data_IF_314487867740
#
_entry.id   IF_314487867740
#
_cell.length_a   1.000
_cell.length_b   1.000
_cell.length_c   1.000
_cell.angle_alpha   90.00
_cell.angle_beta   90.00
_cell.angle_gamma   90.00
#
_symmetry.space_group_name_H-M   'P 1'
#
loop_
_entity.id
_entity.type
_entity.pdbx_description
1 polymer ?
#
# COMPACT_ATOMS: atom_id res chain seq x y z
N UNK A 1 45.54 -5.89 1.56
CA UNK A 1 44.30 -5.69 2.13
C UNK A 1 43.58 -4.84 1.40
N UNK A 2 42.21 -4.50 2.35
CA UNK A 2 40.81 -3.91 1.50
C UNK A 2 40.56 -2.88 1.76
N UNK A 3 40.54 -1.87 0.94
CA UNK A 3 39.49 -0.72 0.60
C UNK A 3 38.14 -0.63 1.24
N UNK A 4 38.25 0.46 1.97
CA UNK A 4 36.61 1.16 2.34
C UNK A 4 35.68 1.47 1.52
N UNK A 5 34.88 1.04 0.82
CA UNK A 5 33.73 2.09 0.01
C UNK A 5 33.50 3.13 -0.08
N UNK A 6 33.76 3.90 1.42
CA UNK A 6 33.10 5.01 2.30
C UNK A 6 34.46 6.03 1.76
N UNK A 7 35.85 5.57 2.58
CA UNK A 7 36.96 6.91 2.83
C UNK A 7 38.20 6.10 1.70
N UNK A 8 37.88 5.37 1.39
CA UNK A 8 38.86 4.59 0.37
C UNK A 8 40.25 4.48 1.49
N UNK A 9 40.12 4.61 2.39
CA UNK A 9 41.64 4.04 3.22
C UNK A 9 41.12 2.40 3.16
N UNK A 10 42.49 1.77 3.39
CA UNK A 10 42.71 0.61 3.53
C UNK A 10 42.55 -0.03 4.91
N UNK A 11 42.25 -1.23 5.05
CA UNK A 11 42.18 -1.63 6.81
C UNK A 11 42.78 -3.40 6.30
N UNK A 12 43.23 -3.52 7.91
CA UNK A 12 43.37 -4.96 7.92
C UNK A 12 42.20 -6.06 7.67
N UNK A 13 42.52 -7.26 7.02
CA UNK A 13 41.65 -8.36 7.52
C UNK A 13 41.35 -9.02 8.40
N UNK A 14 42.31 -8.89 9.61
CA UNK A 14 42.03 -9.32 10.76
C UNK A 14 42.30 -8.53 12.03
N UNK A 15 41.52 -8.22 12.84
CA UNK A 15 41.65 -7.07 14.03
C UNK A 15 41.15 -7.80 15.21
N UNK A 16 41.90 -7.28 16.02
CA UNK A 16 41.11 -8.13 18.02
C UNK A 16 40.44 -6.95 18.26
N UNK A 17 39.31 -7.28 18.35
CA UNK A 17 38.03 -6.44 18.89
C UNK A 17 37.38 -7.17 20.60
N UNK A 18 37.19 -6.63 21.57
CA UNK A 18 37.09 -7.00 22.49
C UNK A 18 38.10 -8.18 22.58
N UNK A 19 39.57 -7.88 22.63
CA UNK A 19 39.70 -9.87 23.22
C UNK A 19 39.84 -10.60 22.13
N UNK A 20 39.31 -10.79 20.94
CA UNK A 20 38.29 -11.54 20.55
C UNK A 20 39.01 -11.34 19.02
N UNK A 21 39.76 -12.60 18.32
CA UNK A 21 40.20 -12.03 16.63
C UNK A 21 38.59 -11.45 15.82
N UNK A 22 38.89 -10.73 14.83
CA UNK A 22 37.49 -10.50 13.76
C UNK A 22 38.01 -10.54 12.65
N UNK A 23 37.56 -11.46 12.03
CA UNK A 23 37.87 -11.20 10.41
C UNK A 23 36.93 -10.13 9.80
N UNK A 24 37.57 -9.11 9.03
CA UNK A 24 37.37 -8.27 8.06
C UNK A 24 36.98 -8.49 6.49
N UNK A 25 37.36 -9.46 6.33
CA UNK A 25 36.90 -10.02 4.40
C UNK A 25 36.13 -9.51 3.90
N UNK A 26 34.89 -9.85 4.55
CA UNK A 26 33.15 -9.19 3.93
C UNK A 26 32.82 -8.07 4.20
N UNK A 27 33.37 -7.05 5.25
CA UNK A 27 33.04 -5.99 5.54
C UNK A 27 33.40 -5.10 4.14
N UNK A 28 32.51 -4.07 4.11
CA UNK A 28 32.57 -3.31 3.00
C UNK A 28 33.06 -1.63 3.62
N UNK A 29 33.10 -1.73 4.73
CA UNK A 29 34.23 -0.64 5.39
C UNK A 29 35.15 -0.72 6.55
N UNK A 30 35.55 0.34 6.71
CA UNK A 30 36.44 0.32 7.86
C UNK A 30 35.78 0.57 9.22
N UNK A 31 36.47 0.02 10.42
CA UNK A 31 35.74 -0.09 11.62
C UNK A 31 35.75 1.28 12.17
N UNK A 32 36.46 2.55 11.52
CA UNK A 32 35.76 4.56 11.73
C UNK A 32 34.40 4.47 10.84
N UNK A 33 34.59 3.90 9.93
CA UNK A 33 33.68 4.33 9.32
C UNK A 33 32.24 3.25 9.43
N UNK A 34 32.26 2.53 9.92
CA UNK A 34 31.25 1.51 10.10
C UNK A 34 31.63 0.83 11.50
N UNK A 35 31.19 1.24 12.46
CA UNK A 35 32.06 0.22 13.77
C UNK A 35 31.28 -0.80 14.25
N UNK A 36 31.95 -1.96 14.87
CA UNK A 36 31.60 -3.17 14.89
C UNK A 36 30.53 -3.37 15.63
N UNK A 37 29.45 -3.93 15.32
CA UNK A 37 28.29 -4.45 16.23
C UNK A 37 27.26 -3.26 16.27
N UNK A 38 27.18 -2.10 15.29
CA UNK A 38 26.36 -0.78 14.57
C UNK A 38 25.41 -1.83 13.44
N UNK A 39 24.36 -1.96 13.52
CA UNK A 39 23.18 -2.10 12.57
C UNK A 39 23.02 -0.99 11.47
N UNK A 40 24.26 -1.57 10.76
CA UNK A 40 24.29 -0.66 9.13
C UNK A 40 23.79 -1.04 8.08
N UNK A 41 22.38 -0.88 8.06
CA UNK A 41 21.66 -1.41 6.85
C UNK A 41 21.97 -0.55 5.92
N UNK A 42 22.17 0.75 6.23
CA UNK A 42 22.79 1.81 4.76
C UNK A 42 23.61 1.73 4.26
N UNK A 43 23.62 1.76 2.99
CA UNK A 43 25.10 1.98 2.16
C UNK A 43 25.65 2.88 2.20
N UNK A 44 26.63 3.14 3.05
CA UNK A 44 27.43 4.43 3.30
C UNK A 44 28.03 4.86 2.27
N UNK A 45 28.47 4.32 1.64
CA UNK A 45 29.23 5.55 0.10
C UNK A 45 28.37 5.58 -1.13
N UNK A 46 27.40 5.34 -0.88
CA UNK A 46 26.19 5.96 -1.83
C UNK A 46 25.29 7.35 -1.31
N UNK A 47 24.71 8.17 -2.12
CA UNK A 47 24.21 9.55 -1.57
C UNK A 47 22.76 8.92 -0.70
N UNK A 48 22.56 9.17 0.00
CA UNK A 48 21.36 9.06 1.34
C UNK A 48 20.26 9.61 0.47
N UNK A 49 19.32 9.02 0.33
CA UNK A 49 17.95 9.79 -0.31
C UNK A 49 17.90 10.76 1.35
N UNK A 50 17.86 12.25 1.02
CA UNK A 50 16.93 13.13 2.29
C UNK A 50 15.38 12.24 2.52
N UNK A 51 15.17 11.96 3.44
CA UNK A 51 13.67 11.54 4.12
C UNK A 51 12.76 12.98 4.11
N UNK A 52 13.09 14.16 4.04
CA UNK A 52 12.40 15.58 3.40
C UNK A 52 11.94 15.65 2.29
N UNK A 53 12.70 14.82 1.02
CA UNK A 53 12.91 14.93 -0.08
C UNK A 53 11.21 14.32 -0.72
N UNK A 54 10.24 15.61 -0.76
CA UNK A 54 8.84 15.71 -1.68
C UNK A 54 9.15 15.16 -3.19
N UNK A 55 7.90 14.64 -3.54
CA UNK A 55 7.64 14.51 -4.86
C UNK A 55 6.31 14.52 -5.29
N UNK A 56 5.44 15.26 -6.68
CA UNK A 56 4.74 15.84 -7.09
C UNK A 56 3.80 14.70 -7.63
N UNK A 57 2.60 14.35 -7.41
CA UNK A 57 2.07 12.94 -7.53
C UNK A 57 1.26 13.36 -9.19
N UNK A 58 1.71 12.01 -9.89
CA UNK A 58 1.51 11.86 -10.87
C UNK A 58 0.05 12.28 -11.81
N UNK A 59 -0.93 11.81 -10.51
CA UNK A 59 -2.36 11.97 -10.54
C UNK A 59 -2.95 13.01 -10.14
N UNK A 60 -2.92 13.89 -9.21
CA UNK A 60 -3.30 14.57 -8.76
C UNK A 60 -2.15 15.95 -8.03
N UNK A 61 -1.27 15.97 -8.59
CA UNK A 61 -0.68 17.35 -8.61
C UNK A 61 0.16 17.38 -7.00
N UNK A 62 -0.52 16.91 -6.09
CA UNK A 62 -0.03 17.38 -4.80
C UNK A 62 0.90 16.52 -4.50
N UNK A 63 2.04 17.34 -3.46
CA UNK A 63 3.31 16.54 -3.08
C UNK A 63 3.30 15.32 -1.80
N UNK A 64 4.21 14.87 -1.75
CA UNK A 64 4.10 13.28 -1.30
C UNK A 64 5.43 13.27 -1.10
N UNK A 65 5.56 12.27 0.32
CA UNK A 65 6.81 11.75 0.47
C UNK A 65 7.12 10.31 -0.15
N UNK A 66 8.01 10.39 -0.92
CA UNK A 66 8.29 9.29 -1.42
C UNK A 66 8.04 7.40 -1.18
N UNK A 67 7.42 7.11 -2.33
CA UNK A 67 7.04 5.53 -2.10
C UNK A 67 7.61 4.80 -2.97
N UNK A 68 7.21 3.84 -3.18
CA UNK A 68 8.05 2.59 -3.83
C UNK A 68 6.67 2.56 -5.50
N UNK A 69 5.46 3.14 -5.13
CA UNK A 69 4.58 3.21 -6.29
C UNK A 69 4.27 4.26 -6.94
N UNK A 70 5.34 5.62 -6.62
CA UNK A 70 5.20 7.00 -7.33
C UNK A 70 3.94 7.22 -7.77
N UNK A 71 3.22 7.51 -6.48
CA UNK A 71 1.35 7.99 -6.26
C UNK A 71 1.24 7.94 -5.25
N UNK A 72 0.69 9.34 -4.75
CA UNK A 72 0.16 9.57 -3.37
C UNK A 72 -1.03 8.72 -2.70
N UNK A 73 -1.01 8.40 -1.57
CA UNK A 73 -1.79 7.60 -0.54
C UNK A 73 -2.80 8.16 -0.99
N UNK A 74 -3.46 8.79 -1.30
CA UNK A 74 -4.82 9.31 -1.31
C UNK A 74 -4.89 8.80 -2.86
N UNK A 75 -4.66 9.34 -3.89
CA UNK A 75 -4.56 8.67 -4.68
C UNK A 75 -4.73 7.07 -4.76
N UNK A 76 -3.74 6.63 -4.46
CA UNK A 76 -3.55 5.06 -4.59
C UNK A 76 -5.01 4.28 -3.86
N UNK A 77 -5.53 4.99 -2.63
CA UNK A 77 -6.44 4.77 -2.34
C UNK A 77 -7.71 4.87 -2.71
N UNK A 78 -7.83 5.97 -3.83
CA UNK A 78 -9.28 6.23 -4.40
C UNK A 78 -9.00 4.90 -5.59
N UNK A 79 -7.90 4.74 -6.28
CA UNK A 79 -7.95 3.91 -7.54
C UNK A 79 -7.94 2.79 -6.77
N UNK A 80 -7.92 2.15 -5.65
CA UNK A 80 -8.34 0.87 -5.37
C UNK A 80 -9.24 0.80 -4.65
N UNK A 81 -9.86 1.57 -4.34
CA UNK A 81 -11.28 1.80 -4.21
C UNK A 81 -12.61 1.57 -5.86
N UNK A 82 -11.86 2.26 -6.43
CA UNK A 82 -12.75 2.67 -7.57
C UNK A 82 -12.80 0.74 -8.54
N UNK A 83 -11.86 0.66 -8.10
CA UNK A 83 -11.24 -1.07 -8.81
C UNK A 83 -11.85 -1.99 -8.21
N UNK A 84 -11.97 -2.02 -7.19
CA UNK A 84 -12.94 -2.73 -6.27
C UNK A 84 -14.65 -2.90 -6.48
N UNK A 85 -14.67 -1.37 -6.51
CA UNK A 85 -16.21 -1.22 -6.45
C UNK A 85 -16.71 -1.80 -8.12
N UNK A 86 -16.12 -1.39 -8.93
CA UNK A 86 -16.33 -1.45 -10.45
C UNK A 86 -16.50 -3.31 -10.42
N UNK A 87 -14.63 -3.90 -10.04
CA UNK A 87 -15.29 -5.48 -10.01
C UNK A 87 -16.63 -5.71 -8.73
N UNK A 88 -16.86 -5.42 -7.76
CA UNK A 88 -18.16 -5.72 -7.14
C UNK A 88 -19.62 -5.29 -8.25
N UNK A 89 -19.53 -4.72 -8.83
CA UNK A 89 -20.71 -4.40 -9.60
C UNK A 89 -21.11 -5.57 -10.64
N UNK A 90 -19.60 -5.75 -11.39
CA UNK A 90 -19.37 -7.23 -12.01
C UNK A 90 -20.15 -7.97 -11.81
N UNK A 91 -19.70 -8.29 -10.14
CA UNK A 91 -19.46 -9.60 -9.24
C UNK A 91 -20.98 -9.63 -8.99
N UNK A 92 -21.80 -8.82 -8.97
CA UNK A 92 -23.38 -8.76 -8.65
C UNK A 92 -24.03 -8.69 -10.27
N UNK A 93 -23.91 -8.87 -11.21
CA UNK A 93 -24.23 -8.69 -12.68
C UNK A 93 -24.34 -7.48 -13.24
N UNK A 94 -23.54 -6.42 -12.83
CA UNK A 94 -23.96 -5.58 -13.69
C UNK A 94 -25.07 -4.41 -13.89
N UNK A 95 -26.22 -4.82 -12.93
CA UNK A 95 -27.37 -4.10 -13.41
C UNK A 95 -28.13 -4.03 -12.26
N UNK A 96 -28.98 -3.19 -12.30
CA UNK A 96 -30.32 -3.22 -11.03
C UNK A 96 -30.92 -4.13 -11.41
N UNK A 97 -31.40 -4.99 -9.97
CA UNK A 97 -31.83 -6.36 -9.88
C UNK A 97 -33.41 -6.05 -9.92
N UNK A 98 -34.23 -4.50 -9.97
CA UNK A 98 -35.68 -4.76 -10.16
C UNK A 98 -35.39 -3.90 -11.68
N UNK A 99 -35.05 -2.48 -11.77
CA UNK A 99 -35.25 -1.97 -13.23
C UNK A 99 -34.37 -2.25 -14.03
N UNK A 100 -33.39 -3.33 -14.01
CA UNK A 100 -32.55 -3.24 -14.94
C UNK A 100 -31.32 -2.36 -15.66
N UNK A 101 -31.45 -1.34 -15.33
CA UNK A 101 -30.70 -0.15 -15.80
C UNK A 101 -28.77 -0.71 -15.48
N UNK A 102 -27.88 -0.70 -16.19
CA UNK A 102 -26.94 -0.81 -16.48
C UNK A 102 -25.70 0.15 -16.04
N UNK A 103 -26.37 1.42 -16.23
CA UNK A 103 -25.37 2.49 -15.44
C UNK A 103 -24.60 2.57 -13.83
N UNK A 104 -23.14 2.32 -14.31
CA UNK A 104 -22.69 2.05 -13.57
C UNK A 104 -22.69 3.10 -11.96
N UNK A 105 -22.77 4.25 -12.90
CA UNK A 105 -23.06 5.54 -12.01
C UNK A 105 -23.80 5.23 -10.89
N UNK A 106 -24.80 5.52 -11.21
CA UNK A 106 -26.58 5.19 -10.50
C UNK A 106 -26.58 4.14 -9.71
N UNK A 107 -25.42 2.74 -10.28
CA UNK A 107 -26.01 1.43 -9.28
C UNK A 107 -25.17 1.75 -7.72
N UNK A 108 -25.94 1.29 -6.94
CA UNK A 108 -25.81 1.18 -5.94
C UNK A 108 -26.15 -0.46 -4.88
N UNK A 109 -25.23 -0.89 -3.67
CA UNK A 109 -25.39 -1.97 -3.08
C UNK A 109 -26.31 -1.87 -2.18
N UNK A 110 -27.05 -2.61 -2.52
CA UNK A 110 -28.27 -2.53 -1.01
C UNK A 110 -28.08 -3.97 -0.02
N UNK A 111 -28.18 -3.89 1.15
CA UNK A 111 -27.99 -4.87 1.68
C UNK A 111 -29.22 -5.90 1.79
N UNK A 112 -29.48 -6.97 1.97
CA UNK A 112 -31.04 -8.13 1.48
C UNK A 112 -31.48 -7.69 2.89
N UNK A 113 -30.58 -8.26 3.83
CA UNK A 113 -30.90 -8.76 5.49
C UNK A 113 -31.00 -7.44 6.86
N UNK A 114 -31.86 -6.44 7.01
CA UNK A 114 -31.68 -5.36 7.78
C UNK A 114 -31.26 -5.80 9.97
N UNK A 115 -31.08 -6.92 9.79
CA UNK A 115 -31.24 -7.28 10.89
C UNK A 115 -29.60 -8.05 11.58
N UNK A 116 -28.71 -7.95 10.52
CA UNK A 116 -27.44 -8.07 10.84
C UNK A 116 -26.56 -7.17 11.02
N UNK A 117 -26.13 -6.49 11.77
CA UNK A 117 -24.90 -5.54 12.07
C UNK A 117 -23.99 -5.14 10.79
N UNK A 118 -24.50 -4.25 10.23
CA UNK A 118 -23.63 -4.08 9.05
C UNK A 118 -21.93 -3.75 9.30
N UNK A 119 -21.38 -4.20 8.61
CA UNK A 119 -19.77 -3.39 8.41
C UNK A 119 -20.26 -2.60 7.04
N UNK A 120 -20.08 -1.33 7.26
CA UNK A 120 -20.27 -0.16 5.81
C UNK A 120 -19.22 -0.84 4.78
N UNK A 121 -19.55 -1.38 3.25
CA UNK A 121 -19.33 -1.24 2.38
C UNK A 121 -18.35 -0.04 1.44
N UNK A 122 -18.52 0.82 1.96
CA UNK A 122 -17.67 2.06 1.49
C UNK A 122 -16.33 1.57 2.60
N UNK A 123 -16.41 1.42 3.59
CA UNK A 123 -14.89 0.84 4.58
C UNK A 123 -14.15 -0.34 3.75
N UNK A 124 -14.77 -2.03 3.60
CA UNK A 124 -14.18 -2.61 3.17
C UNK A 124 -13.30 -2.55 1.37
N UNK A 125 -13.73 -1.75 0.89
CA UNK A 125 -13.53 -1.45 -0.95
C UNK A 125 -11.69 -1.24 -0.86
N UNK A 126 -10.90 -1.25 0.89
CA UNK A 126 -9.66 -1.49 1.19
C UNK A 126 -9.11 -2.68 1.35
N UNK A 127 -9.99 -3.56 1.66
CA UNK A 127 -9.60 -5.12 1.66
C UNK A 127 -9.50 -6.17 1.06
N UNK A 128 -8.76 -7.55 1.65
CA UNK A 128 -8.48 -8.13 0.24
C UNK A 128 -10.04 -8.32 -0.45
N UNK A 129 -10.17 -9.09 -1.81
CA UNK A 129 -11.08 -9.64 -2.33
C UNK A 129 -11.94 -10.38 -2.01
N UNK A 130 -11.32 -11.26 -1.34
CA UNK A 130 -12.51 -12.60 -0.11
C UNK A 130 -13.20 -11.78 0.57
N UNK A 131 -12.39 -10.91 1.37
CA UNK A 131 -13.60 -10.26 2.50
C UNK A 131 -14.62 -9.42 1.54
N UNK A 132 -14.07 -8.39 0.93
CA UNK A 132 -15.21 -8.03 0.01
C UNK A 132 -16.42 -8.62 -0.59
N UNK A 133 -16.14 -9.89 -1.51
CA UNK A 133 -17.34 -10.66 -1.70
C UNK A 133 -18.10 -11.34 -0.61
N UNK A 134 -17.47 -11.68 0.57
CA UNK A 134 -18.43 -12.18 2.11
C UNK A 134 -19.05 -10.67 2.43
N UNK A 135 -18.91 -9.65 1.88
CA UNK A 135 -19.96 -8.64 2.17
C UNK A 135 -20.91 -8.83 0.76
N UNK A 136 -20.36 -8.84 -0.10
CA UNK A 136 -21.47 -8.62 -1.88
C UNK A 136 -22.16 -9.92 -1.64
N UNK A 137 -22.08 -11.11 -0.86
CA UNK A 137 -23.18 -12.22 -0.94
C UNK A 137 -24.28 -11.84 -0.13
N UNK A 138 -23.97 -10.45 0.65
CA UNK A 138 -25.29 -10.42 1.71
C UNK A 138 -25.75 -9.17 0.97
N UNK A 139 -25.50 -8.88 -0.72
CA UNK A 139 -25.84 -7.59 -1.06
C UNK A 139 -26.23 -7.69 -2.34
N UNK A 140 -27.78 -7.18 -2.81
CA UNK A 140 -28.19 -7.11 -4.19
C UNK A 140 -27.71 -5.75 -4.76
N UNK A 141 -27.63 -5.92 -6.02
CA UNK A 141 -27.68 -4.42 -6.81
C UNK A 141 -28.83 -3.74 -7.16
N UNK A 142 -29.04 -2.10 -6.94
CA UNK A 142 -30.50 -1.64 -7.16
C UNK A 142 -29.59 -0.22 -8.10
N UNK A 143 -30.58 0.47 -8.22
CA UNK A 143 -30.01 1.70 -9.08
C UNK A 143 -30.24 2.77 -8.00
N UNK A 144 -30.19 4.08 -7.88
CA UNK A 144 -30.30 4.59 -6.70
C UNK A 144 -32.00 5.13 -6.55
N UNK A 145 -32.51 4.84 -7.36
CA UNK A 145 -33.84 5.15 -7.19
C UNK A 145 -35.05 3.82 -6.90
N UNK A 146 -34.31 2.75 -7.67
CA UNK A 146 -35.16 1.70 -6.62
C UNK A 146 -34.38 1.19 -4.83
N UNK A 147 -33.33 1.43 -5.12
CA UNK A 147 -32.55 1.47 -3.85
C UNK A 147 -33.00 2.42 -2.49
N UNK A 148 -33.50 4.05 -3.26
CA UNK A 148 -34.44 4.66 -2.20
C UNK A 148 -35.60 4.00 -2.10
N UNK A 149 -36.62 3.91 -3.04
CA UNK A 149 -37.76 3.07 -2.89
C UNK A 149 -37.97 1.81 -1.77
N UNK A 150 -36.99 1.10 -2.00
CA UNK A 150 -36.69 -0.09 -1.24
C UNK A 150 -36.81 0.28 0.82
N UNK A 151 -36.01 2.15 0.82
CA UNK A 151 -35.93 2.54 1.73
C UNK A 151 -37.19 3.24 2.68
N UNK A 152 -38.02 3.72 1.46
CA UNK A 152 -39.26 4.12 1.77
C UNK A 152 -40.28 3.14 2.27
N UNK A 153 -40.13 2.73 3.74
CA UNK A 153 -41.16 2.43 4.57
C UNK A 153 -42.35 3.32 4.99
#
# INVERSE_FOLDING_TARGET
MKKCCKCQQEFPNRVKINGSIKILNKRKYCLECSPFGQRNTRKLHLPQRDENTKKNCPQCGKDFKWNKNNVCWTCRSFNRRKINREKGIKYLGSKCKCCKIKDIEVLTFHHIDRDNKYDNLSSLWHREWHIIQLELDKCELLCANCHMKHHRK
#
